data_IF_993952672163
#
_entry.id   IF_993952672163
#
_cell.length_a   1.000
_cell.length_b   1.000
_cell.length_c   1.000
_cell.angle_alpha   90.00
_cell.angle_beta   90.00
_cell.angle_gamma   90.00
#
_symmetry.space_group_name_H-M   'P 1'
#
loop_
_entity.id
_entity.type
_entity.pdbx_description
1 polymer ?
#
# COMPACT_ATOMS: atom_id res chain seq x y z
N UNK A 1 9.21 11.50 12.67
CA UNK A 1 7.74 11.61 12.62
C UNK A 1 6.46 10.37 11.86
N UNK A 2 7.95 9.60 11.31
CA UNK A 2 6.17 8.21 11.06
C UNK A 2 6.61 7.34 12.60
N UNK A 3 7.77 7.00 13.13
CA UNK A 3 7.78 6.02 14.31
C UNK A 3 7.26 6.83 15.21
N UNK A 4 6.96 7.93 15.59
CA UNK A 4 6.32 8.26 16.62
C UNK A 4 4.19 8.58 16.75
N UNK A 5 3.98 8.92 15.22
CA UNK A 5 2.22 9.40 15.18
C UNK A 5 1.45 8.14 15.17
N UNK A 6 0.58 8.02 15.43
CA UNK A 6 -0.58 7.14 15.79
C UNK A 6 -1.56 6.73 14.44
N UNK A 7 -0.73 7.58 13.46
CA UNK A 7 -1.74 6.89 11.88
C UNK A 7 -0.96 7.96 10.78
N UNK A 8 -1.35 7.58 9.41
CA UNK A 8 -1.16 8.18 8.30
C UNK A 8 -2.13 9.05 7.61
N UNK A 9 -2.72 10.07 7.68
CA UNK A 9 -3.64 10.52 6.70
C UNK A 9 -3.25 11.76 5.58
N UNK A 10 -3.33 11.16 4.41
CA UNK A 10 -3.19 11.20 2.95
C UNK A 10 -3.95 10.88 2.39
N UNK A 11 -3.87 11.65 0.73
CA UNK A 11 -4.84 11.53 -0.39
C UNK A 11 -4.06 10.03 -0.63
N UNK A 12 -2.75 10.11 -1.66
CA UNK A 12 -2.38 8.36 -2.60
C UNK A 12 -0.98 8.92 -1.98
N UNK A 13 -0.47 9.10 -1.28
CA UNK A 13 0.89 9.47 -0.63
C UNK A 13 1.58 7.72 -0.52
N UNK A 14 2.40 7.43 -0.84
CA UNK A 14 3.40 6.33 -0.91
C UNK A 14 3.71 6.29 0.68
N UNK A 15 3.59 7.59 1.46
CA UNK A 15 4.44 7.63 2.80
C UNK A 15 3.36 7.10 3.57
N UNK A 16 2.66 6.69 3.18
CA UNK A 16 1.67 6.06 4.02
C UNK A 16 1.84 4.20 4.33
N UNK A 17 2.45 3.98 2.97
CA UNK A 17 3.08 2.92 2.84
C UNK A 17 4.38 2.71 3.70
N UNK A 18 5.12 3.23 3.56
CA UNK A 18 6.32 3.53 4.62
C UNK A 18 6.01 3.08 5.37
N UNK A 19 4.53 3.74 6.20
CA UNK A 19 3.95 3.71 7.79
C UNK A 19 3.96 2.45 8.50
N UNK A 20 3.92 1.49 7.49
CA UNK A 20 3.32 -0.10 7.86
C UNK A 20 4.83 -0.90 8.15
N UNK A 21 5.89 0.02 7.76
CA UNK A 21 6.89 -0.45 8.45
C UNK A 21 6.59 -0.30 9.99
N UNK A 22 6.60 0.86 10.40
CA UNK A 22 6.13 1.29 12.05
C UNK A 22 5.30 0.37 12.37
N UNK A 23 4.30 -0.27 11.91
CA UNK A 23 2.83 -0.80 12.26
C UNK A 23 1.71 0.87 11.98
N UNK A 24 2.07 1.17 11.73
CA UNK A 24 1.17 2.79 11.46
C UNK A 24 0.00 2.42 10.21
N UNK A 25 -1.30 2.47 10.68
CA UNK A 25 -2.36 2.03 10.09
C UNK A 25 -2.05 3.41 8.85
N UNK A 26 -3.19 3.38 8.37
CA UNK A 26 -3.78 4.91 6.99
C UNK A 26 -4.73 4.82 6.60
N UNK A 27 -5.21 6.44 6.57
CA UNK A 27 -6.71 6.55 5.95
C UNK A 27 -6.36 7.79 4.61
N UNK A 28 -6.71 6.95 3.93
CA UNK A 28 -6.32 7.41 2.04
C UNK A 28 -7.86 8.21 1.81
N UNK A 29 -7.40 9.14 1.04
CA UNK A 29 -8.25 10.22 0.54
C UNK A 29 -8.63 10.08 -0.83
N UNK A 30 -7.65 9.22 -1.48
CA UNK A 30 -7.24 9.15 -2.73
C UNK A 30 -7.16 7.92 -3.15
N UNK A 31 -7.73 7.10 -4.58
CA UNK A 31 -7.69 6.03 -4.85
C UNK A 31 -5.65 5.90 -5.11
N UNK A 32 -5.43 4.49 -4.42
CA UNK A 32 -3.95 3.79 -4.53
C UNK A 32 -3.91 2.33 -4.74
N UNK A 33 -2.85 2.13 -5.55
CA UNK A 33 -2.81 0.32 -5.26
C UNK A 33 -2.79 -0.44 -4.21
N UNK A 34 -1.97 -0.02 -2.88
CA UNK A 34 -2.00 -0.71 -1.98
C UNK A 34 -3.05 -0.21 -0.74
N UNK A 35 -4.07 0.51 -0.88
CA UNK A 35 -5.38 0.21 -0.66
C UNK A 35 -6.06 -0.52 0.05
N UNK A 36 -6.06 -2.06 -0.24
CA UNK A 36 -6.53 -2.85 0.77
C UNK A 36 -6.27 -2.67 2.42
N UNK A 37 -4.77 -2.62 2.79
CA UNK A 37 -4.26 -2.62 4.13
C UNK A 37 -4.86 -1.57 4.73
N UNK A 38 -5.41 -0.15 3.91
CA UNK A 38 -5.79 1.16 4.49
C UNK A 38 -7.38 1.44 4.79
N UNK A 39 -7.60 2.53 5.91
CA UNK A 39 -8.79 2.60 5.78
C UNK A 39 -9.22 3.90 4.61
N UNK A 40 -10.19 3.55 3.99
CA UNK A 40 -10.76 4.67 2.87
C UNK A 40 -11.55 6.03 3.22
N UNK A 41 -11.22 6.90 2.96
CA UNK A 41 -12.37 8.21 3.69
C UNK A 41 -13.43 7.93 2.77
N UNK A 42 -14.27 8.10 4.04
CA UNK A 42 -15.70 8.74 3.64
C UNK A 42 -16.55 9.52 3.86
N UNK A 43 -16.49 10.90 2.81
CA UNK A 43 -17.01 12.24 2.90
C UNK A 43 -18.11 12.59 3.77
N UNK A 44 -19.07 11.32 3.73
CA UNK A 44 -20.20 11.22 4.25
C UNK A 44 -20.07 10.53 6.16
N UNK A 45 -18.86 10.07 6.04
CA UNK A 45 -19.06 9.59 7.42
C UNK A 45 -17.56 9.26 8.00
N UNK A 46 -16.99 10.84 7.83
CA UNK A 46 -16.00 11.27 8.02
C UNK A 46 -15.15 10.21 9.32
N UNK A 47 -15.91 11.04 10.47
CA UNK A 47 -15.36 10.83 11.82
C UNK A 47 -15.30 9.54 11.95
N UNK A 48 -16.17 8.26 11.64
CA UNK A 48 -16.20 6.99 11.90
C UNK A 48 -14.93 6.58 10.94
N UNK A 49 -14.72 7.05 10.40
CA UNK A 49 -12.87 6.54 9.11
C UNK A 49 -12.04 7.37 10.09
N UNK A 50 -11.67 8.06 11.21
CA UNK A 50 -10.76 8.42 11.91
C UNK A 50 -11.01 7.84 12.91
N UNK A 51 -12.24 7.51 13.57
CA UNK A 51 -11.88 6.36 14.54
C UNK A 51 -11.65 5.07 14.26
N UNK A 52 -12.15 4.07 12.94
CA UNK A 52 -11.57 3.28 12.10
C UNK A 52 -9.96 2.84 12.08
N UNK A 53 -9.41 4.65 11.59
CA UNK A 53 -7.80 4.18 11.67
C UNK A 53 -7.37 4.39 12.16
N UNK A 54 -7.57 4.85 13.94
CA UNK A 54 -7.01 4.84 15.22
C UNK A 54 -7.14 3.49 15.83
N UNK A 55 -7.86 2.69 15.70
CA UNK A 55 -8.29 1.31 15.92
C UNK A 55 -7.69 0.04 15.01
N UNK A 56 -7.64 0.78 13.88
CA UNK A 56 -6.98 -0.61 12.62
C UNK A 56 -5.48 -1.05 12.78
N UNK A 57 -5.63 -2.82 13.41
CA UNK A 57 -4.67 -2.87 13.46
C UNK A 57 -3.98 -4.65 12.16
N UNK A 58 -3.73 -4.56 11.09
CA UNK A 58 -3.55 -5.17 10.51
C UNK A 58 -2.26 -5.97 10.50
N UNK A 59 -2.47 -6.84 9.85
CA UNK A 59 -1.06 -7.83 9.61
C UNK A 59 -0.57 -7.06 8.61
N UNK A 60 0.83 -5.95 9.25
CA UNK A 60 1.27 -5.51 8.66
C UNK A 60 2.32 -6.59 7.72
N UNK A 61 3.35 -7.60 8.51
CA UNK A 61 4.28 -7.95 7.75
C UNK A 61 3.51 -8.76 6.54
N UNK A 62 2.68 -9.99 7.30
CA UNK A 62 1.92 -10.22 5.45
C UNK A 62 1.87 -9.72 4.94
N UNK A 63 1.01 -8.41 5.00
CA UNK A 63 0.60 -7.28 3.47
C UNK A 63 1.27 -7.17 2.78
N UNK A 64 2.85 -6.48 3.55
CA UNK A 64 4.05 -6.14 2.74
C UNK A 64 4.70 -7.14 2.26
N UNK A 65 4.98 -8.27 2.76
CA UNK A 65 5.40 -9.37 1.87
C UNK A 65 4.44 -9.74 0.72
N UNK A 66 3.49 -9.73 1.02
CA UNK A 66 2.35 -10.21 -0.20
C UNK A 66 2.56 -8.94 -1.48
N UNK A 67 2.14 -7.67 -1.10
CA UNK A 67 2.55 -6.80 -1.73
C UNK A 67 3.83 -6.75 -2.77
N UNK A 68 4.92 -7.19 -2.17
CA UNK A 68 6.27 -6.72 -2.62
C UNK A 68 6.96 -7.84 -3.22
N UNK A 69 6.72 -8.86 -2.27
CA UNK A 69 7.05 -10.37 -3.56
C UNK A 69 6.37 -10.71 -4.41
N UNK A 70 5.33 -10.60 -4.33
CA UNK A 70 3.68 -11.67 -4.88
C UNK A 70 3.42 -10.72 -5.92
N UNK A 71 2.98 -9.15 -5.84
CA UNK A 71 2.70 -8.09 -6.67
C UNK A 71 3.22 -7.27 -7.51
N UNK A 72 4.53 -7.16 -6.96
CA UNK A 72 5.42 -6.39 -7.35
C UNK A 72 6.66 -7.11 -8.19
N UNK A 73 7.44 -6.52 -9.31
CA UNK A 73 8.51 -7.05 -9.94
C UNK A 73 9.34 -6.49 -8.89
N UNK A 74 10.15 -7.61 -8.43
CA UNK A 74 11.55 -7.50 -7.62
C UNK A 74 12.78 -6.94 -8.87
N UNK A 75 13.02 -5.88 -8.30
CA UNK A 75 14.35 -4.90 -9.24
C UNK A 75 15.75 -6.02 -8.92
N UNK A 76 15.85 -6.57 -7.48
CA UNK A 76 17.06 -7.14 -7.10
C UNK A 76 16.67 -8.91 -7.48
N UNK A 77 15.87 -9.01 -8.14
CA UNK A 77 15.96 -10.87 -8.36
C UNK A 77 16.50 -10.95 -9.76
N UNK A 78 17.31 -11.94 -10.13
CA UNK A 78 18.02 -12.64 -11.40
C UNK A 78 16.65 -12.55 -12.49
N UNK A 79 15.66 -12.77 -12.10
CA UNK A 79 14.19 -12.93 -12.72
C UNK A 79 13.57 -11.72 -12.77
N UNK A 80 14.61 -10.70 -13.09
CA UNK A 80 13.50 -9.37 -13.14
C UNK A 80 13.21 -9.05 -14.38
N UNK A 81 14.25 -9.27 -14.91
CA UNK A 81 14.06 -9.04 -16.81
C UNK A 81 13.16 -9.65 -17.06
N UNK A 82 12.87 -11.13 -17.12
CA UNK A 82 12.17 -11.95 -17.66
C UNK A 82 10.64 -11.71 -17.44
N UNK A 83 10.78 -11.05 -15.96
CA UNK A 83 9.15 -10.94 -15.35
C UNK A 83 8.65 -9.50 -16.30
N UNK A 84 9.63 -8.54 -16.49
CA UNK A 84 9.35 -7.18 -17.36
C UNK A 84 8.76 -7.35 -18.62
N UNK A 85 9.63 -8.21 -18.80
CA UNK A 85 9.23 -8.73 -20.95
C UNK A 85 8.00 -9.60 -20.57
N UNK A 86 7.15 -10.26 -19.48
CA UNK A 86 6.46 -11.05 -19.66
C UNK A 86 4.84 -10.12 -19.54
N UNK A 87 5.77 -9.22 -18.59
CA UNK A 87 4.44 -8.00 -18.05
C UNK A 87 4.17 -7.33 -19.44
N UNK A 88 5.10 -6.64 -19.99
CA UNK A 88 4.85 -5.67 -21.23
C UNK A 88 4.06 -6.83 -22.54
N UNK A 89 4.47 -8.19 -22.95
CA UNK A 89 3.90 -9.08 -23.61
C UNK A 89 2.86 -9.53 -23.47
N UNK A 90 1.82 -9.75 -21.91
CA UNK A 90 1.15 -9.61 -21.84
C UNK A 90 0.07 -8.92 -21.79
N UNK A 91 0.15 -7.45 -22.01
CA UNK A 91 -0.14 -6.28 -22.49
C UNK A 91 -0.35 -6.08 -23.76
N UNK A 92 0.15 -6.66 -25.08
CA UNK A 92 0.38 -6.50 -26.11
C UNK A 92 1.48 -5.54 -26.56
N UNK A 93 2.23 -5.58 -25.67
CA UNK A 93 3.46 -4.67 -25.87
C UNK A 93 4.49 -5.34 -26.68
N UNK A 94 4.81 -4.50 -28.12
CA UNK A 94 5.99 -5.25 -29.01
C UNK A 94 7.40 -5.46 -28.02
N UNK A 95 7.61 -6.64 -27.75
CA UNK A 95 9.05 -6.84 -27.35
C UNK A 95 9.87 -6.92 -27.94
#
# INVERSE_FOLDING_TARGET
MLQTCDYVVTQNSSVAFAGYFFGKPALLFGNIDFHHIAIKADMTYLATAFTNVAQARPDYARYLYWFWQTQSINAGRDDVHSKIAARFERFGWPM
#
